data_IF_605214717715
#
_entry.id   IF_605214717715
#
_cell.length_a   1.000
_cell.length_b   1.000
_cell.length_c   1.000
_cell.angle_alpha   90.00
_cell.angle_beta   90.00
_cell.angle_gamma   90.00
#
_symmetry.space_group_name_H-M   'P 1'
#
loop_
_entity.id
_entity.type
_entity.pdbx_description
1 polymer ?
#
# COMPACT_ATOMS: atom_id res chain seq x y z
N UNK A 1 7.87 7.52 -1.45
CA UNK A 1 8.31 6.29 -0.62
C UNK A 1 9.66 6.11 -0.96
N UNK A 2 9.99 6.51 -1.95
CA UNK A 2 11.11 6.88 -2.81
C UNK A 2 12.08 7.44 -2.71
N UNK A 3 11.72 8.83 -2.84
CA UNK A 3 12.04 10.31 -1.99
C UNK A 3 12.07 10.01 -1.02
N UNK A 4 11.87 9.13 0.31
CA UNK A 4 12.11 9.45 1.83
C UNK A 4 13.46 8.88 2.02
N UNK A 5 13.14 7.36 1.53
CA UNK A 5 14.56 6.53 1.05
C UNK A 5 15.66 7.27 0.82
N UNK A 6 15.80 7.88 -0.53
CA UNK A 6 17.20 9.01 -1.59
C UNK A 6 17.26 9.87 -0.27
N UNK A 7 16.38 10.39 0.87
CA UNK A 7 16.97 11.39 1.74
C UNK A 7 17.72 10.69 2.74
N UNK A 8 16.86 9.54 3.22
CA UNK A 8 17.66 8.98 4.64
C UNK A 8 19.03 8.23 3.88
N UNK A 9 19.19 8.08 2.77
CA UNK A 9 20.02 7.02 2.20
C UNK A 9 21.68 8.36 2.16
N UNK A 10 20.79 9.59 1.46
CA UNK A 10 21.95 10.45 1.43
C UNK A 10 22.68 11.65 2.55
N UNK A 11 21.14 11.38 3.97
CA UNK A 11 21.69 12.22 4.89
C UNK A 11 22.42 10.87 5.88
N UNK A 12 22.57 9.98 5.95
CA UNK A 12 22.98 8.89 6.14
C UNK A 12 24.69 8.75 5.74
N UNK A 13 24.95 8.36 4.48
CA UNK A 13 26.17 8.54 3.58
C UNK A 13 27.01 10.40 4.00
N UNK A 14 26.33 11.49 4.47
CA UNK A 14 26.47 12.26 4.75
C UNK A 14 27.32 12.59 5.96
N UNK A 15 26.99 11.47 6.93
CA UNK A 15 27.11 11.71 8.48
C UNK A 15 26.07 12.05 9.08
N UNK A 16 25.26 12.89 8.49
CA UNK A 16 24.40 13.71 9.35
C UNK A 16 23.08 13.08 9.14
N UNK A 17 22.56 11.53 9.68
CA UNK A 17 21.12 11.41 9.67
C UNK A 17 20.38 11.86 11.10
N UNK A 18 19.13 12.19 10.41
CA UNK A 18 18.44 13.12 10.91
C UNK A 18 16.92 12.16 11.52
N UNK A 19 17.14 10.63 11.08
CA UNK A 19 16.40 9.70 11.30
C UNK A 19 16.63 8.82 12.17
N UNK A 20 15.54 8.57 13.46
CA UNK A 20 15.84 7.37 13.97
C UNK A 20 15.73 6.01 13.44
N UNK A 21 14.43 6.37 13.31
CA UNK A 21 13.50 5.11 12.27
C UNK A 21 12.76 5.34 11.23
N UNK A 22 12.35 4.58 10.50
CA UNK A 22 12.04 4.52 9.04
C UNK A 22 10.88 3.76 9.18
N UNK A 23 8.96 4.09 8.71
CA UNK A 23 8.12 3.84 8.41
C UNK A 23 7.85 3.45 6.92
N UNK A 24 7.88 2.75 6.54
CA UNK A 24 8.24 2.41 5.05
C UNK A 24 7.20 1.05 4.50
N UNK A 25 6.71 1.18 3.65
CA UNK A 25 5.72 0.03 2.80
C UNK A 25 5.90 -0.66 2.04
N UNK A 26 7.15 -0.48 2.52
CA UNK A 26 8.10 -1.99 1.69
C UNK A 26 9.13 -2.44 2.77
N UNK A 27 9.59 -3.66 2.44
CA UNK A 27 10.65 -4.63 3.31
C UNK A 27 11.89 -3.91 3.18
N UNK A 28 12.62 -3.63 3.86
CA UNK A 28 13.94 -2.81 3.83
C UNK A 28 14.53 -3.48 3.70
N UNK A 29 14.89 -4.89 2.54
CA UNK A 29 15.87 -5.71 2.45
C UNK A 29 16.91 -5.26 1.71
N UNK A 30 16.84 -4.20 0.56
CA UNK A 30 18.26 -3.48 0.27
C UNK A 30 19.01 -2.47 1.24
N UNK A 31 17.87 -1.80 1.83
CA UNK A 31 18.79 -1.43 3.50
C UNK A 31 19.74 -1.74 3.99
N UNK A 32 18.96 -2.69 4.49
CA UNK A 32 19.61 -3.83 5.09
C UNK A 32 20.68 -3.98 4.61
N UNK A 33 21.09 -4.71 3.26
CA UNK A 33 22.01 -5.25 2.90
C UNK A 33 22.96 -4.17 2.95
N UNK A 34 22.75 -2.87 2.10
CA UNK A 34 23.99 -1.84 2.14
C UNK A 34 24.43 -1.54 3.29
N UNK A 35 23.99 -2.31 5.03
CA UNK A 35 24.39 -1.66 5.90
C UNK A 35 23.11 -0.53 6.48
N UNK A 36 22.60 0.15 6.38
CA UNK A 36 21.87 1.21 6.90
C UNK A 36 20.98 0.75 8.10
N UNK A 37 20.69 -0.43 7.95
CA UNK A 37 19.66 -0.86 9.19
C UNK A 37 20.01 -1.08 10.81
N UNK A 38 19.66 -0.81 11.93
CA UNK A 38 20.26 -1.39 13.21
C UNK A 38 19.63 -2.87 12.98
N UNK A 39 20.03 -3.72 13.49
CA UNK A 39 19.56 -5.21 13.94
C UNK A 39 19.33 -5.17 15.90
N UNK A 40 18.29 -4.90 15.95
CA UNK A 40 17.64 -5.24 17.51
C UNK A 40 16.57 -6.46 17.30
N UNK A 41 16.49 -6.62 18.43
CA UNK A 41 15.98 -8.35 18.70
C UNK A 41 14.67 -7.52 20.28
N UNK A 42 13.50 -7.42 19.97
CA UNK A 42 12.84 -6.95 20.83
C UNK A 42 12.18 -8.07 21.26
N UNK A 43 11.83 -8.25 22.36
CA UNK A 43 11.11 -9.17 23.58
C UNK A 43 9.97 -9.35 22.91
N UNK A 44 9.18 -8.28 22.40
CA UNK A 44 7.38 -8.30 21.92
C UNK A 44 7.43 -8.92 20.78
N UNK A 45 8.10 -8.98 19.92
CA UNK A 45 8.16 -9.97 18.82
C UNK A 45 8.21 -11.16 19.13
N UNK A 46 8.17 -11.56 20.13
CA UNK A 46 7.62 -13.40 20.51
C UNK A 46 5.91 -13.31 20.44
N UNK A 47 5.20 -11.86 21.06
CA UNK A 47 3.78 -12.03 20.59
C UNK A 47 3.35 -12.20 19.71
N UNK A 48 4.08 -11.59 18.53
CA UNK A 48 3.80 -11.63 17.33
C UNK A 48 3.57 -13.07 16.49
N UNK A 49 2.20 -13.58 15.92
CA UNK A 49 1.90 -14.61 15.35
C UNK A 49 2.98 -14.91 14.24
N UNK A 50 3.62 -16.12 13.51
CA UNK A 50 3.90 -16.89 12.89
C UNK A 50 4.04 -16.46 11.40
N UNK A 51 2.45 -16.50 11.41
CA UNK A 51 1.79 -16.08 10.02
C UNK A 51 1.85 -14.74 9.67
N UNK A 52 1.64 -13.84 10.39
CA UNK A 52 2.25 -11.95 10.36
C UNK A 52 3.64 -12.00 9.99
N UNK A 53 4.53 -12.50 10.58
CA UNK A 53 6.04 -12.42 10.67
C UNK A 53 6.58 -12.82 9.21
N UNK A 54 5.71 -14.31 8.56
CA UNK A 54 5.86 -14.55 7.42
C UNK A 54 5.53 -13.34 5.89
N UNK A 55 4.22 -12.74 6.33
CA UNK A 55 3.94 -11.59 5.46
C UNK A 55 4.81 -10.39 5.28
N UNK A 56 5.70 -10.16 6.62
CA UNK A 56 6.73 -9.29 6.84
C UNK A 56 8.51 -9.66 6.32
N UNK A 57 8.28 -10.93 5.87
CA UNK A 57 9.69 -11.71 5.43
C UNK A 57 10.70 -11.98 6.22
N UNK A 58 10.31 -12.83 7.69
CA UNK A 58 10.84 -12.65 8.70
C UNK A 58 11.97 -11.62 8.97
N UNK A 59 11.70 -10.57 9.79
CA UNK A 59 12.40 -9.71 9.69
C UNK A 59 13.91 -9.79 10.30
N UNK A 60 13.97 -10.82 11.33
CA UNK A 60 15.23 -10.63 11.66
C UNK A 60 15.48 -10.22 12.59
N UNK A 61 14.69 -9.33 13.06
CA UNK A 61 15.63 -7.99 13.85
C UNK A 61 15.72 -6.60 13.27
N UNK A 62 15.29 -7.19 11.98
CA UNK A 62 16.60 -5.35 11.27
C UNK A 62 14.77 -4.63 10.68
N UNK A 63 13.91 -5.31 10.43
CA UNK A 63 12.23 -4.56 10.47
C UNK A 63 11.40 -4.83 11.49
N UNK A 64 10.27 -4.52 12.11
CA UNK A 64 9.46 -4.94 12.05
C UNK A 64 7.86 -4.71 11.78
N UNK A 65 6.94 -5.73 12.43
CA UNK A 65 5.88 -5.31 11.72
C UNK A 65 5.20 -3.87 12.26
N UNK A 66 4.63 -3.30 11.58
CA UNK A 66 3.70 -2.15 11.47
C UNK A 66 2.08 -2.52 11.66
N UNK A 67 1.85 -1.73 10.19
CA UNK A 67 0.59 -1.88 9.73
C UNK A 67 0.42 -3.09 8.83
N UNK A 68 -0.39 -3.78 8.45
CA UNK A 68 -0.98 -4.04 6.71
C UNK A 68 -2.06 -3.33 6.41
N UNK A 69 -2.15 -2.98 5.40
CA UNK A 69 -2.74 -2.14 4.52
C UNK A 69 -3.48 -3.19 3.84
N UNK A 70 -4.96 -3.33 3.72
CA UNK A 70 -5.54 -4.07 2.96
C UNK A 70 -6.32 -3.81 1.43
N UNK A 71 -5.56 -3.74 0.25
CA UNK A 71 -6.24 -3.21 -0.54
C UNK A 71 -7.11 -3.95 -1.43
N UNK A 72 -8.14 -3.10 -1.72
CA UNK A 72 -9.54 -3.71 -2.00
C UNK A 72 -10.00 -2.67 -3.43
N UNK A 73 -11.02 -3.00 -3.83
CA UNK A 73 -12.30 -2.01 -4.45
C UNK A 73 -13.11 -1.54 -3.89
N UNK A 74 -12.80 0.34 -4.39
CA UNK A 74 -13.82 0.97 -3.78
C UNK A 74 -15.27 1.18 -4.41
N UNK A 75 -16.40 1.56 -4.40
CA UNK A 75 -17.78 1.51 -5.52
C UNK A 75 -18.51 2.62 -4.63
N UNK A 76 -18.80 3.74 -5.10
CA UNK A 76 -19.62 4.91 -4.96
C UNK A 76 -20.82 4.28 -5.25
N UNK A 77 -21.98 3.60 -4.42
CA UNK A 77 -23.27 3.12 -4.41
C UNK A 77 -24.44 4.27 -5.01
N UNK A 78 -23.92 5.12 -4.74
CA UNK A 78 -25.18 6.17 -5.65
C UNK A 78 -24.77 5.62 -7.22
N UNK A 79 -23.83 5.46 -7.76
CA UNK A 79 -23.86 5.74 -9.74
C UNK A 79 -23.15 4.23 -9.99
N UNK A 80 -22.76 3.40 -9.16
CA UNK A 80 -22.68 1.98 -9.31
C UNK A 80 -22.99 1.26 -8.08
N UNK A 81 -24.56 0.52 -8.43
CA UNK A 81 -25.39 -0.21 -7.60
C UNK A 81 -24.51 -1.53 -7.40
N UNK A 82 -24.27 -1.74 -6.11
CA UNK A 82 -23.67 -3.12 -6.05
C UNK A 82 -23.64 -4.03 -6.32
N UNK A 83 -24.69 -4.37 -7.22
CA UNK A 83 -25.32 -6.11 -7.68
C UNK A 83 -24.39 -5.22 -9.19
N UNK A 84 -23.89 -4.19 -10.04
CA UNK A 84 -23.08 -3.96 -10.89
C UNK A 84 -21.97 -3.86 -10.88
N UNK A 85 -21.76 -3.82 -9.44
CA UNK A 85 -20.12 -3.32 -8.99
C UNK A 85 -19.21 -4.69 -10.13
N UNK A 86 -18.26 -3.85 -9.83
CA UNK A 86 -17.12 -5.34 -10.16
C UNK A 86 -17.11 -6.57 -8.74
N UNK A 87 -16.59 -7.66 -9.45
CA UNK A 87 -16.47 -8.68 -7.94
C UNK A 87 -15.22 -8.90 -8.06
N UNK A 88 -14.25 -9.01 -8.99
CA UNK A 88 -13.18 -9.30 -8.79
C UNK A 88 -11.85 -8.37 -9.79
N UNK A 89 -10.58 -8.45 -9.45
CA UNK A 89 -9.60 -7.60 -10.44
C UNK A 89 -9.60 -7.41 -11.61
N UNK A 90 -10.57 -8.76 -12.15
CA UNK A 90 -10.38 -8.84 -13.81
C UNK A 90 -11.28 -8.19 -13.89
N UNK A 91 -12.68 -8.13 -13.37
CA UNK A 91 -13.74 -7.63 -13.77
C UNK A 91 -13.64 -5.74 -13.96
N UNK A 92 -12.34 -5.14 -13.94
CA UNK A 92 -11.58 -3.98 -13.87
C UNK A 92 -11.32 -3.70 -15.52
N UNK A 93 -11.28 -4.57 -16.21
CA UNK A 93 -11.04 -4.89 -17.52
C UNK A 93 -12.46 -4.91 -18.17
N UNK A 94 -13.98 -4.83 -17.95
CA UNK A 94 -14.95 -4.71 -18.26
C UNK A 94 -15.05 -4.14 -19.16
N UNK A 95 -15.20 -3.56 -20.58
CA UNK A 95 -15.70 -2.41 -20.92
C UNK A 95 -17.01 -1.62 -20.32
N UNK A 96 -17.59 -2.14 -19.28
CA UNK A 96 -19.19 -1.74 -19.12
C UNK A 96 -18.57 -0.96 -18.03
N UNK A 97 -17.47 -0.70 -17.31
CA UNK A 97 -16.33 0.11 -16.75
C UNK A 97 -15.56 1.00 -17.15
N UNK A 98 -15.74 1.50 -18.68
CA UNK A 98 -15.07 2.61 -19.58
C UNK A 98 -15.44 4.05 -18.99
N UNK A 99 -14.38 4.93 -18.40
CA UNK A 99 -14.88 6.40 -18.47
C UNK A 99 -15.09 6.15 -16.28
N UNK A 100 -14.93 5.28 -15.66
CA UNK A 100 -15.36 5.18 -14.63
C UNK A 100 -14.83 4.48 -13.86
N UNK A 101 -13.48 4.36 -13.81
CA UNK A 101 -12.17 3.99 -12.72
C UNK A 101 -11.42 4.79 -12.79
N UNK A 102 -11.06 5.22 -11.46
CA UNK A 102 -9.65 5.95 -10.87
C UNK A 102 -8.08 5.13 -10.00
N UNK A 103 -7.62 5.86 -10.11
CA UNK A 103 -6.13 4.29 -10.00
C UNK A 103 -5.43 5.59 -9.56
N UNK A 104 -4.21 5.87 -8.16
CA UNK A 104 -3.38 6.03 -7.80
C UNK A 104 -2.34 5.73 -9.29
N UNK A 105 -1.21 6.73 -8.97
CA UNK A 105 0.31 6.96 -10.07
C UNK A 105 1.30 5.79 -9.21
N UNK A 106 1.53 4.92 -10.05
CA UNK A 106 2.42 3.83 -8.99
C UNK A 106 4.27 4.73 -9.09
N UNK A 107 4.56 5.89 -10.02
CA UNK A 107 5.47 6.47 -9.65
C UNK A 107 5.55 7.42 -8.05
N UNK A 108 4.43 7.70 -7.77
CA UNK A 108 4.32 8.15 -6.40
C UNK A 108 4.14 7.25 -4.95
N UNK A 109 3.74 6.21 -5.46
CA UNK A 109 3.40 4.72 -4.19
C UNK A 109 4.32 3.42 -4.49
N UNK A 110 4.77 3.38 -3.66
CA UNK A 110 5.10 1.61 -3.69
C UNK A 110 4.18 0.90 -3.83
N UNK A 111 3.55 1.23 -2.57
CA UNK A 111 1.72 0.51 -2.57
C UNK A 111 1.16 -0.11 -3.84
N UNK A 112 0.72 1.24 -4.62
CA UNK A 112 0.42 0.75 -5.62
C UNK A 112 1.38 -0.14 -6.90
N UNK A 113 2.82 -0.36 -6.82
CA UNK A 113 3.59 -0.75 -7.49
C UNK A 113 3.42 -2.14 -6.90
N UNK A 114 3.20 -2.83 -5.81
CA UNK A 114 2.43 -3.95 -5.29
C UNK A 114 1.48 -4.20 -5.55
N UNK A 115 0.43 -3.27 -5.77
CA UNK A 115 -1.01 -3.91 -6.41
C UNK A 115 -0.87 -4.52 -7.71
N UNK A 116 0.19 -3.33 -8.68
CA UNK A 116 0.25 -3.94 -9.93
C UNK A 116 1.22 -5.21 -10.23
N UNK A 117 2.26 -5.18 -9.70
CA UNK A 117 2.82 -6.16 -9.49
C UNK A 117 2.57 -7.73 -8.69
N UNK A 118 1.78 -7.46 -8.29
CA UNK A 118 0.98 -8.87 -8.01
C UNK A 118 -0.24 -9.25 -8.81
N UNK A 119 -0.91 -8.29 -9.32
CA UNK A 119 -1.92 -8.43 -10.26
C UNK A 119 -0.89 -8.86 -11.83
N UNK A 120 -0.35 -8.24 -11.83
CA UNK A 120 0.57 -8.32 -13.14
C UNK A 120 1.48 -9.98 -13.20
N UNK A 121 1.76 -10.40 -12.07
CA UNK A 121 2.63 -11.61 -11.87
C UNK A 121 2.28 -12.71 -11.61
N UNK A 122 1.13 -12.51 -9.91
CA UNK A 122 0.29 -13.62 -9.29
C UNK A 122 -0.94 -13.63 -9.86
N UNK A 123 -1.76 -13.32 -10.07
CA UNK A 123 -3.24 -13.39 -10.08
C UNK A 123 -4.28 -13.53 -12.03
N UNK A 124 -2.94 -12.75 -12.61
CA UNK A 124 -3.47 -12.69 -14.07
C UNK A 124 -2.10 -12.35 -14.43
N UNK A 125 -1.88 -11.76 -15.79
CA UNK A 125 -1.01 -11.21 -16.40
C UNK A 125 -0.76 -9.98 -16.69
N UNK A 126 0.10 -9.63 -17.38
CA UNK A 126 0.40 -8.01 -17.85
C UNK A 126 -0.25 -7.29 -19.31
N UNK A 127 -1.06 -8.63 -19.77
CA UNK A 127 -2.21 -8.35 -20.99
C UNK A 127 -3.20 -7.71 -20.03
N UNK A 128 -3.75 -8.24 -18.55
CA UNK A 128 -4.30 -7.31 -17.79
C UNK A 128 -4.71 -5.80 -17.86
N UNK A 129 -3.37 -5.16 -17.68
CA UNK A 129 -3.30 -3.87 -18.01
C UNK A 129 -3.46 -2.99 -18.95
N UNK A 130 -3.20 -3.76 -20.68
CA UNK A 130 -3.65 -3.49 -21.73
C UNK A 130 -5.05 -3.37 -21.86
N UNK A 131 -6.05 -4.47 -21.36
CA UNK A 131 -7.10 -4.30 -20.91
C UNK A 131 -7.81 -3.63 -20.08
N UNK A 132 -7.39 -3.37 -19.16
CA UNK A 132 -7.30 -2.24 -18.23
C UNK A 132 -7.56 -0.91 -18.77
N UNK A 133 -6.29 -0.36 -19.65
CA UNK A 133 -6.14 1.05 -19.76
C UNK A 133 -6.85 1.31 -20.91
N UNK A 134 -8.03 0.36 -21.68
CA UNK A 134 -8.62 0.34 -22.84
C UNK A 134 -10.10 1.18 -22.17
N UNK A 135 -10.49 0.76 -21.05
CA UNK A 135 -11.42 1.43 -19.65
C UNK A 135 -11.19 3.03 -19.38
N UNK A 136 -9.78 3.25 -19.98
CA UNK A 136 -9.37 5.06 -19.98
C UNK A 136 -9.61 5.20 -18.19
N UNK A 137 -8.93 4.63 -17.19
CA UNK A 137 -8.72 4.49 -16.10
C UNK A 137 -8.27 6.45 -15.50
N UNK A 138 -8.66 7.06 -14.76
CA UNK A 138 -8.16 8.32 -14.16
C UNK A 138 -6.97 7.94 -13.53
N UNK A 139 -5.73 8.40 -13.79
CA UNK A 139 -4.79 8.24 -13.15
C UNK A 139 -4.41 9.48 -11.95
N UNK A 140 -4.59 9.47 -10.75
CA UNK A 140 -3.93 10.59 -9.92
C UNK A 140 -3.31 10.50 -9.03
N UNK A 141 -2.08 11.46 -8.39
CA UNK A 141 -0.89 11.48 -7.91
C UNK A 141 -0.90 10.61 -6.58
N UNK A 142 -2.25 9.85 -5.96
CA UNK A 142 -2.22 9.42 -4.67
C UNK A 142 -3.80 8.70 -4.11
N UNK A 143 -3.56 7.97 -3.24
CA UNK A 143 -4.79 7.62 -2.48
C UNK A 143 -5.71 8.88 -2.21
N UNK A 144 -4.90 10.03 -1.73
CA UNK A 144 -6.02 10.54 -1.17
C UNK A 144 -7.21 11.15 -2.25
N UNK A 145 -6.40 11.64 -3.66
CA UNK A 145 -7.41 12.28 -4.84
C UNK A 145 -7.83 11.12 -4.79
N UNK A 146 -7.73 9.74 -4.81
CA UNK A 146 -8.35 8.79 -5.09
C UNK A 146 -9.81 8.61 -4.58
N UNK A 147 -9.49 8.77 -2.71
CA UNK A 147 -11.19 8.72 -2.66
C UNK A 147 -11.96 10.07 -2.94
N UNK A 148 -10.72 11.58 -3.13
CA UNK A 148 -12.23 12.14 -3.48
C UNK A 148 -12.74 12.74 -4.67
N UNK A 149 -12.29 11.94 -5.29
CA UNK A 149 -13.36 11.32 -7.22
C UNK A 149 -14.10 10.68 -7.03
N UNK A 150 -13.76 9.02 -5.89
CA UNK A 150 -14.55 8.43 -5.52
C UNK A 150 -15.97 8.97 -5.00
N UNK A 151 -15.73 9.51 -3.89
CA UNK A 151 -16.84 10.24 -3.06
C UNK A 151 -17.13 11.29 -3.93
N UNK A 152 -17.13 11.98 -4.57
CA UNK A 152 -17.40 12.78 -5.83
C UNK A 152 -18.76 12.35 -6.71
N UNK A 153 -18.37 11.03 -6.48
CA UNK A 153 -18.66 9.81 -8.02
C UNK A 153 -18.42 10.43 -8.96
N UNK A 154 -17.22 11.50 -9.46
CA UNK A 154 -17.05 11.66 -10.91
C UNK A 154 -15.98 10.51 -11.45
N UNK A 155 -15.42 9.72 -10.68
CA UNK A 155 -15.10 8.37 -10.96
C UNK A 155 -15.60 7.31 -9.78
N UNK A 156 -16.60 6.65 -10.00
CA UNK A 156 -17.19 5.79 -8.81
C UNK A 156 -16.60 4.74 -8.40
N UNK A 157 -15.10 3.97 -9.62
CA UNK A 157 -14.96 2.92 -9.08
C UNK A 157 -13.70 3.45 -8.56
N UNK A 158 -12.78 3.29 -7.39
CA UNK A 158 -11.45 2.85 -7.02
C UNK A 158 -11.42 1.55 -7.61
N UNK A 159 -10.38 1.41 -8.40
CA UNK A 159 -9.81 0.80 -9.07
C UNK A 159 -8.38 -0.68 -7.73
N UNK A 160 -7.94 0.42 -7.24
CA UNK A 160 -7.42 -0.19 -5.69
C UNK A 160 -7.79 1.04 -5.02
N UNK A 161 -7.88 0.40 -3.36
CA UNK A 161 -7.92 2.04 -2.23
C UNK A 161 -7.74 0.57 -0.74
N UNK A 162 -7.08 1.35 -0.14
CA UNK A 162 -6.94 1.11 1.28
C UNK A 162 -8.46 0.87 1.75
N UNK A 163 -9.06 -0.12 2.31
CA UNK A 163 -9.81 -0.72 2.93
C UNK A 163 -10.40 0.71 3.80
N UNK A 164 -9.27 0.85 5.18
CA UNK A 164 -9.34 1.68 6.17
C UNK A 164 -9.68 2.84 5.58
N UNK A 165 -9.74 3.60 4.31
CA UNK A 165 -9.90 5.04 3.61
C UNK A 165 -11.50 4.72 2.78
N UNK A 166 -11.89 3.24 2.45
CA UNK A 166 -13.35 3.18 1.98
C UNK A 166 -14.43 3.34 3.75
N UNK A 167 -13.41 2.69 4.55
CA UNK A 167 -14.73 2.29 5.36
C UNK A 167 -14.82 3.72 6.51
N UNK A 168 -13.64 4.65 6.96
CA UNK A 168 -13.85 5.83 7.31
C UNK A 168 -14.15 7.30 6.56
N UNK A 169 -14.64 6.71 5.32
CA UNK A 169 -15.53 6.79 4.08
C UNK A 169 -17.25 7.11 4.47
N UNK A 170 -17.00 5.76 4.55
CA UNK A 170 -18.40 5.03 4.55
C UNK A 170 -19.53 5.49 5.79
N UNK A 171 -18.29 5.32 7.15
CA UNK A 171 -18.90 5.99 8.51
C UNK A 171 -18.86 7.54 8.72
N UNK A 172 -18.64 8.55 7.58
CA UNK A 172 -18.63 9.42 7.30
C UNK A 172 -20.01 9.89 6.68
N UNK A 173 -20.94 8.70 6.26
CA UNK A 173 -22.38 9.25 5.36
C UNK A 173 -22.48 9.11 3.85
N UNK A 174 -20.76 8.79 3.55
CA UNK A 174 -20.44 8.64 2.55
C UNK A 174 -21.51 7.29 1.89
N UNK A 175 -21.84 7.19 0.44
CA UNK A 175 -22.40 6.21 -0.28
C UNK A 175 -20.79 5.41 -1.01
N UNK A 176 -20.04 4.84 -0.12
CA UNK A 176 -19.02 4.16 -0.17
C UNK A 176 -18.91 2.55 -0.01
N UNK A 177 -18.94 2.03 -0.69
CA UNK A 177 -18.86 0.21 -0.33
C UNK A 177 -17.64 -0.24 -0.96
N UNK A 178 -17.21 -1.31 0.13
CA UNK A 178 -16.03 -2.14 -0.27
C UNK A 178 -16.19 -3.28 -1.29
N UNK A 179 -15.63 -3.21 -1.91
CA UNK A 179 -15.81 -4.97 -2.79
C UNK A 179 -14.68 -5.73 -2.41
N UNK A 180 -14.86 -6.83 -2.05
CA UNK A 180 -13.12 -7.73 -1.91
C UNK A 180 -13.38 -8.65 -3.11
N UNK A 181 -11.95 -8.81 -3.72
CA UNK A 181 -12.18 -9.43 -4.86
C UNK A 181 -12.36 -10.37 -4.98
N UNK A 182 -12.54 -11.28 -5.60
CA UNK A 182 -12.94 -12.82 -5.23
C UNK A 182 -11.45 -13.77 -5.65
N UNK A 183 -10.29 -13.04 -6.29
CA UNK A 183 -9.26 -13.61 -6.39
C UNK A 183 -7.98 -13.43 -5.04
N UNK A 184 -8.87 -12.73 -3.69
CA UNK A 184 -8.50 -12.23 -2.49
C UNK A 184 -8.09 -10.63 -2.67
N UNK A 185 -7.95 -10.37 -1.40
CA UNK A 185 -7.14 -8.73 -1.27
C UNK A 185 -5.52 -8.90 -1.89
N UNK A 186 -5.02 -7.54 -1.74
CA UNK A 186 -3.81 -7.64 -1.64
C UNK A 186 -3.24 -6.65 -0.59
N UNK A 187 -2.33 -7.36 0.17
CA UNK A 187 -1.84 -6.52 1.48
C UNK A 187 -0.38 -5.73 1.23
N UNK A 188 -0.69 -5.00 1.71
CA UNK A 188 0.63 -4.17 1.87
C UNK A 188 1.12 -4.27 3.13
N UNK A 189 2.57 -4.51 3.30
CA UNK A 189 2.96 -4.56 4.60
C UNK A 189 3.68 -3.42 5.39
N UNK A 190 3.64 -2.55 6.04
CA UNK A 190 4.20 -1.30 6.40
C UNK A 190 5.08 -2.10 7.77
N UNK A 191 6.44 -1.50 7.48
CA UNK A 191 7.54 -1.99 8.44
C UNK A 191 8.05 -0.69 9.14
N UNK A 192 8.60 -1.02 10.16
CA UNK A 192 9.53 -0.49 11.30
C UNK A 192 10.90 -0.68 10.94
N UNK A 193 11.75 0.15 10.49
CA UNK A 193 12.93 0.04 11.04
C UNK A 193 14.11 0.76 11.60
N UNK A 194 14.87 0.51 12.37
CA UNK A 194 15.98 1.45 13.01
C UNK A 194 17.27 1.48 12.27
N UNK A 195 17.17 2.95 12.18
CA UNK A 195 18.68 3.51 11.59
C UNK A 195 19.89 3.16 12.52
N UNK A 196 20.85 2.90 11.31
CA UNK A 196 22.24 2.17 11.71
C UNK A 196 22.70 3.48 12.88
N UNK A 197 22.43 4.61 12.02
CA UNK A 197 23.05 5.98 13.24
C UNK A 197 22.35 6.69 13.49
N UNK A 198 21.13 6.04 14.29
CA UNK A 198 19.97 6.71 14.89
C UNK A 198 20.62 7.41 15.62
N UNK A 199 20.21 8.97 15.84
CA UNK A 199 20.56 10.66 16.73
C UNK A 199 20.59 9.56 18.27
N UNK A 200 19.01 9.18 18.25
CA UNK A 200 17.93 8.56 19.57
C UNK A 200 18.07 7.03 19.73
N UNK A 201 18.89 6.27 19.93
CA UNK A 201 18.72 4.70 19.67
C UNK A 201 17.86 4.30 20.41
N UNK A 202 17.84 4.72 21.72
CA UNK A 202 17.64 4.15 22.77
C UNK A 202 15.88 4.07 22.24
N UNK A 203 15.67 5.82 22.83
CA UNK A 203 14.08 6.17 21.86
C UNK A 203 13.38 5.15 20.86
N UNK A 204 14.23 5.06 19.90
CA UNK A 204 14.35 4.09 18.56
C UNK A 204 13.58 2.69 18.75
N UNK A 205 14.43 2.13 19.75
CA UNK A 205 14.21 0.74 20.57
C UNK A 205 12.85 0.73 21.37
N UNK A 206 12.67 1.68 22.01
CA UNK A 206 11.24 1.86 22.56
C UNK A 206 10.17 2.30 22.11
N UNK A 207 10.59 2.34 20.83
CA UNK A 207 9.00 2.89 20.56
C UNK A 207 8.79 1.11 19.30
N UNK A 208 9.70 0.33 19.41
CA UNK A 208 9.53 -1.29 18.53
C UNK A 208 9.59 -1.96 19.64
#
# INVERSE_FOLDING_TARGET
TEALIGKFTSEFQLGAPSADVLWISSVPVSLRKEGYLAQYHSSEIAAIPKSVLEVFNKPNGYWYPGIMVLYVIGVNTKHVPMAEAPKSWKDLTDPRFKDKIIYADPNFSGDVLRVISTIGTKLHNWDFYKKFAANNPMIVRGHGQVQTFLESGERPIAGEQGHQRLLNSKNKGNPIETVWPEEGIIVSPWSFAISKKAPHPNAARLLI
#
